data_IF_864044254599
#
_entry.id   IF_864044254599
#
_cell.length_a   1.000
_cell.length_b   1.000
_cell.length_c   1.000
_cell.angle_alpha   90.00
_cell.angle_beta   90.00
_cell.angle_gamma   90.00
#
_symmetry.space_group_name_H-M   'P 1'
#
loop_
_entity.id
_entity.type
_entity.pdbx_description
1 polymer ?
#
# COMPACT_ATOMS: atom_id res chain seq x y z
N UNK A 1 -25.31 4.11 -51.79
CA UNK A 1 -23.70 3.71 -50.71
C UNK A 1 -22.80 4.73 -50.61
N UNK A 2 -22.57 5.23 -49.56
CA UNK A 2 -21.44 6.01 -49.79
C UNK A 2 -20.49 5.55 -48.20
N UNK A 3 -19.30 5.08 -48.59
CA UNK A 3 -18.29 4.71 -47.63
C UNK A 3 -17.61 5.96 -47.47
N UNK A 4 -17.29 6.66 -45.67
CA UNK A 4 -16.42 7.68 -45.49
C UNK A 4 -15.26 6.75 -44.45
N UNK A 5 -14.10 6.39 -45.18
CA UNK A 5 -12.81 6.32 -44.63
C UNK A 5 -12.49 7.50 -43.69
N UNK A 6 -12.20 7.35 -42.24
CA UNK A 6 -11.64 8.00 -41.08
C UNK A 6 -10.39 7.08 -40.90
N UNK A 7 -9.44 7.79 -42.26
CA UNK A 7 -7.65 6.85 -41.53
C UNK A 7 -6.98 8.61 -41.49
N UNK A 8 -6.93 9.12 -40.43
CA UNK A 8 -5.97 10.37 -40.32
C UNK A 8 -5.61 11.13 -39.01
N UNK A 9 -4.24 11.03 -38.22
CA UNK A 9 -3.86 12.00 -37.58
C UNK A 9 -3.89 11.97 -36.01
N UNK A 10 -3.08 10.92 -35.56
CA UNK A 10 -2.52 11.10 -34.30
C UNK A 10 -1.10 10.24 -34.10
N UNK A 11 -0.38 10.99 -34.90
CA UNK A 11 0.74 10.90 -34.50
C UNK A 11 1.60 12.25 -34.44
N UNK A 12 1.62 12.98 -33.67
CA UNK A 12 2.11 14.59 -33.20
C UNK A 12 2.66 14.91 -31.53
N UNK A 13 2.18 13.93 -30.53
CA UNK A 13 2.40 14.53 -29.16
C UNK A 13 3.43 14.18 -28.37
N UNK A 14 4.25 13.22 -28.35
CA UNK A 14 4.79 12.21 -27.47
C UNK A 14 6.31 12.50 -28.30
N UNK A 15 6.85 13.83 -28.36
CA UNK A 15 7.87 14.18 -28.76
C UNK A 15 8.96 15.31 -27.41
N UNK A 16 7.59 15.66 -26.56
CA UNK A 16 8.15 16.55 -25.43
C UNK A 16 8.48 16.53 -24.15
N UNK A 17 8.76 15.29 -23.50
CA UNK A 17 9.06 14.59 -22.30
C UNK A 17 10.29 14.26 -21.94
N UNK A 18 11.30 14.60 -22.79
CA UNK A 18 12.39 14.05 -22.45
C UNK A 18 13.86 15.47 -22.13
N UNK A 19 13.19 16.58 -21.90
CA UNK A 19 14.09 17.58 -21.53
C UNK A 19 14.04 18.33 -19.97
N UNK A 20 13.30 17.61 -19.16
CA UNK A 20 12.87 18.43 -17.82
C UNK A 20 13.73 17.13 -16.41
N UNK A 21 14.50 16.11 -17.42
CA UNK A 21 15.16 15.10 -15.82
C UNK A 21 17.19 15.44 -15.88
N UNK A 22 17.19 16.74 -16.13
CA UNK A 22 18.68 16.94 -16.26
C UNK A 22 18.72 17.95 -15.51
N UNK A 23 18.97 17.99 -14.02
CA UNK A 23 19.53 18.78 -13.24
C UNK A 23 19.39 18.63 -11.50
N UNK A 24 20.17 17.96 -10.82
CA UNK A 24 21.50 17.91 -9.81
C UNK A 24 21.37 16.67 -9.22
N UNK A 25 22.59 16.28 -8.87
CA UNK A 25 23.72 15.80 -8.31
C UNK A 25 23.85 16.65 -6.81
N UNK A 26 23.64 15.53 -5.84
CA UNK A 26 24.10 15.49 -4.88
C UNK A 26 24.74 14.26 -4.10
N UNK A 27 26.10 13.55 -4.35
CA UNK A 27 26.65 12.55 -3.45
C UNK A 27 27.46 13.32 -2.29
N UNK A 28 27.23 12.76 -1.36
CA UNK A 28 28.10 12.90 0.19
C UNK A 28 28.56 11.75 0.75
N UNK A 29 29.82 11.66 0.04
CA UNK A 29 30.92 11.12 0.67
C UNK A 29 31.28 10.95 1.54
N UNK A 30 30.53 10.53 3.09
CA UNK A 30 31.60 10.54 4.11
C UNK A 30 32.43 9.60 4.35
N UNK A 31 33.83 9.84 4.75
CA UNK A 31 35.34 9.95 4.66
C UNK A 31 35.54 9.61 6.13
N UNK A 32 35.67 8.84 6.42
CA UNK A 32 36.32 8.50 7.99
C UNK A 32 37.39 8.17 8.36
N UNK A 33 38.47 9.21 8.71
CA UNK A 33 39.80 9.14 9.14
C UNK A 33 39.75 8.51 10.62
N UNK A 34 40.55 7.76 11.21
CA UNK A 34 41.08 7.26 12.42
C UNK A 34 41.79 7.91 12.76
N UNK A 35 41.70 8.78 13.97
CA UNK A 35 42.55 9.70 14.74
C UNK A 35 42.41 8.59 16.13
N UNK A 36 43.18 8.87 16.68
CA UNK A 36 44.00 8.27 18.28
C UNK A 36 43.36 8.96 19.09
N UNK A 37 42.58 8.20 20.58
CA UNK A 37 42.86 8.88 21.57
C UNK A 37 42.96 10.30 22.39
N UNK A 38 41.53 10.40 22.51
CA UNK A 38 41.26 11.52 24.01
C UNK A 38 40.92 11.14 24.93
N UNK A 39 41.54 11.39 25.92
CA UNK A 39 41.12 10.57 27.30
C UNK A 39 40.41 12.13 27.80
N UNK A 40 39.36 11.96 28.56
CA UNK A 40 38.15 13.12 28.82
C UNK A 40 38.13 12.74 30.53
N UNK A 41 38.67 13.67 31.51
CA UNK A 41 38.39 13.48 33.05
C UNK A 41 37.13 14.40 33.10
N UNK A 42 36.44 13.63 33.92
CA UNK A 42 34.83 14.27 34.26
C UNK A 42 34.61 15.45 34.45
N UNK A 43 33.49 16.29 33.74
CA UNK A 43 32.94 17.69 34.58
C UNK A 43 31.25 17.13 33.96
N UNK A 44 30.52 17.55 35.14
CA UNK A 44 28.55 17.24 35.15
C UNK A 44 28.28 18.35 34.77
N UNK A 45 27.96 18.20 33.16
CA UNK A 45 27.99 18.70 31.95
C UNK A 45 26.99 17.80 31.00
N UNK A 46 25.10 17.97 30.61
CA UNK A 46 24.95 17.22 29.77
C UNK A 46 25.80 18.28 28.61
N UNK A 47 26.29 17.06 27.74
CA UNK A 47 26.70 16.79 26.27
C UNK A 47 26.32 15.85 25.72
N UNK A 48 25.28 16.32 24.41
CA UNK A 48 25.03 14.88 23.54
C UNK A 48 25.71 15.01 23.03
N UNK A 49 26.65 13.97 23.25
CA UNK A 49 27.60 13.89 21.97
C UNK A 49 26.64 12.10 21.28
N UNK A 50 26.82 11.78 20.10
CA UNK A 50 26.33 11.27 19.13
C UNK A 50 27.40 10.22 18.61
N UNK A 51 27.55 9.46 19.95
CA UNK A 51 28.61 7.86 19.64
C UNK A 51 28.11 7.09 18.66
N UNK A 52 28.47 6.76 17.73
CA UNK A 52 28.85 5.52 16.99
C UNK A 52 29.75 4.55 17.41
N UNK A 53 29.34 3.18 18.22
CA UNK A 53 30.55 2.14 18.15
C UNK A 53 31.56 2.17 19.38
N UNK A 54 30.84 2.27 20.90
CA UNK A 54 31.77 1.42 21.72
C UNK A 54 31.11 0.42 22.55
N UNK A 55 31.94 -0.65 23.16
CA UNK A 55 31.89 -1.43 23.79
C UNK A 55 31.54 -1.52 25.12
N UNK A 56 30.70 -1.30 25.71
CA UNK A 56 30.29 -1.50 27.13
C UNK A 56 31.33 -2.02 28.17
N UNK A 57 32.18 -1.52 29.43
CA UNK A 57 32.74 -1.71 30.42
C UNK A 57 31.97 -1.47 31.37
N UNK A 58 31.47 -2.55 32.33
CA UNK A 58 30.78 -2.09 33.49
C UNK A 58 30.58 -1.47 34.01
N UNK A 59 29.69 -0.16 34.86
CA UNK A 59 29.91 0.24 35.90
C UNK A 59 28.25 0.77 36.35
N UNK A 60 28.05 0.38 37.19
CA UNK A 60 26.67 0.22 37.77
C UNK A 60 25.49 1.21 38.04
N UNK A 61 25.27 1.50 36.98
CA UNK A 61 23.89 3.01 36.95
C UNK A 61 23.39 1.93 35.64
N UNK A 62 21.76 2.42 35.94
CA UNK A 62 20.93 1.52 34.69
C UNK A 62 20.44 2.58 33.90
N UNK A 63 21.43 3.07 32.94
CA UNK A 63 21.26 3.30 31.58
C UNK A 63 19.87 3.04 31.08
N UNK A 64 19.03 3.52 30.84
CA UNK A 64 17.43 3.51 29.59
C UNK A 64 18.34 4.01 28.72
N UNK A 65 18.29 2.77 28.01
CA UNK A 65 18.99 2.75 26.36
C UNK A 65 17.28 2.98 25.94
N UNK A 66 16.82 4.39 25.11
CA UNK A 66 15.95 4.35 24.47
C UNK A 66 15.88 3.99 23.49
N UNK A 67 15.62 2.79 23.33
CA UNK A 67 16.12 2.10 21.72
C UNK A 67 14.32 2.52 21.04
N UNK A 68 14.93 3.67 20.03
CA UNK A 68 13.76 3.62 19.32
C UNK A 68 13.40 2.18 18.61
N UNK A 69 11.97 2.39 18.73
CA UNK A 69 11.54 0.75 18.00
C UNK A 69 11.49 1.12 17.01
N UNK A 70 11.64 0.03 15.99
CA UNK A 70 11.51 0.07 14.50
C UNK A 70 10.28 0.44 14.15
N UNK A 71 10.29 1.09 13.08
CA UNK A 71 8.62 1.93 12.75
C UNK A 71 7.78 0.43 12.47
N UNK A 72 6.57 0.05 13.06
CA UNK A 72 5.76 -0.81 12.95
C UNK A 72 5.29 -0.86 11.77
N UNK A 73 5.33 -1.87 11.24
CA UNK A 73 4.37 -1.97 9.69
C UNK A 73 2.59 -2.19 9.97
N UNK A 74 2.04 -1.15 9.87
CA UNK A 74 0.88 -0.99 9.77
C UNK A 74 -0.30 -2.15 9.37
N UNK A 75 -1.17 -2.60 10.22
CA UNK A 75 -1.94 -3.50 10.16
C UNK A 75 -3.41 -3.39 10.01
N UNK A 76 -4.11 -4.43 9.32
CA UNK A 76 -5.51 -4.42 9.39
C UNK A 76 -5.81 -5.94 9.88
N UNK A 77 -6.83 -6.09 10.83
CA UNK A 77 -7.28 -7.06 11.06
C UNK A 77 -9.00 -7.61 10.86
N UNK A 78 -9.62 -8.36 10.33
CA UNK A 78 -11.36 -8.26 10.61
C UNK A 78 -12.12 -8.60 9.36
N UNK A 79 -13.10 -8.89 9.76
CA UNK A 79 -14.03 -8.69 8.76
C UNK A 79 -14.07 -7.61 7.33
N UNK A 80 -14.58 -7.53 6.14
CA UNK A 80 -14.52 -6.58 4.90
C UNK A 80 -15.94 -6.84 4.93
N UNK A 81 -16.29 -5.59 4.10
CA UNK A 81 -18.01 -5.84 3.77
C UNK A 81 -18.16 -4.79 2.90
N UNK A 82 -19.51 -5.15 2.21
CA UNK A 82 -19.90 -3.89 1.47
C UNK A 82 -20.59 -2.75 2.80
N UNK A 83 -20.84 -1.65 2.39
CA UNK A 83 -21.66 -0.39 3.52
C UNK A 83 -20.75 0.28 4.52
N UNK A 84 -21.13 -0.27 5.76
CA UNK A 84 -20.67 -0.05 7.04
C UNK A 84 -19.64 -0.75 7.01
N UNK A 85 -19.43 -1.84 6.27
CA UNK A 85 -18.38 -2.89 6.94
C UNK A 85 -16.88 -2.60 6.17
N UNK A 86 -16.89 -1.43 5.07
CA UNK A 86 -16.15 -1.78 3.87
C UNK A 86 -15.55 0.09 4.78
N UNK A 87 -15.62 0.50 5.58
CA UNK A 87 -15.12 1.92 5.76
C UNK A 87 -13.83 1.62 6.61
N UNK A 88 -13.66 1.24 7.29
CA UNK A 88 -12.34 0.55 8.19
C UNK A 88 -11.72 0.30 7.73
N UNK A 89 -11.37 -0.69 6.49
CA UNK A 89 -10.70 -1.49 5.69
C UNK A 89 -10.09 0.01 4.54
N UNK A 90 -11.27 0.27 4.04
CA UNK A 90 -11.13 1.84 2.74
C UNK A 90 -10.18 2.81 3.49
N UNK A 91 -10.68 3.16 4.73
CA UNK A 91 -9.86 4.48 5.97
C UNK A 91 -8.53 3.67 5.69
N UNK A 92 -8.60 2.64 6.52
CA UNK A 92 -6.69 1.71 6.47
C UNK A 92 -6.04 1.99 5.74
N UNK A 93 -6.48 1.54 3.94
CA UNK A 93 -6.09 1.99 3.16
C UNK A 93 -5.64 2.72 2.66
N UNK A 94 -6.62 3.91 2.52
CA UNK A 94 -6.51 5.56 2.34
C UNK A 94 -5.29 5.63 3.05
N UNK A 95 -4.97 5.72 4.52
CA UNK A 95 -4.43 6.38 5.89
C UNK A 95 -2.37 5.81 4.92
N UNK A 96 -3.15 4.43 4.47
CA UNK A 96 -1.40 3.93 4.31
C UNK A 96 -0.89 4.02 3.01
N UNK A 97 -1.42 5.02 2.26
CA UNK A 97 -0.71 5.27 0.38
C UNK A 97 0.37 5.35 0.76
N UNK A 98 1.18 4.88 -0.04
CA UNK A 98 2.70 4.20 -0.53
C UNK A 98 2.90 3.68 0.38
N UNK A 99 2.57 2.86 1.75
CA UNK A 99 3.86 2.41 2.50
C UNK A 99 3.54 0.97 2.46
N UNK A 100 4.16 -0.36 2.97
CA UNK A 100 4.34 -1.31 3.79
C UNK A 100 2.46 -1.74 4.28
N UNK A 101 1.97 -2.96 4.03
CA UNK A 101 1.20 -3.01 5.25
C UNK A 101 1.21 -4.18 5.23
N UNK A 102 0.57 -4.60 6.57
CA UNK A 102 0.01 -6.28 6.57
C UNK A 102 -1.48 -6.27 6.52
N UNK A 103 -1.90 -7.43 6.11
CA UNK A 103 -3.39 -7.56 5.78
C UNK A 103 -3.98 -8.94 6.50
N UNK A 104 -4.81 -8.85 7.54
CA UNK A 104 -5.60 -9.88 7.37
C UNK A 104 -7.11 -10.07 7.29
N UNK A 105 -7.48 -9.44 6.44
CA UNK A 105 -9.11 -9.93 5.89
C UNK A 105 -9.96 -11.03 5.38
N UNK A 106 -10.93 -10.70 6.18
CA UNK A 106 -12.06 -11.76 5.17
C UNK A 106 -13.48 -11.02 4.93
N UNK A 107 -13.92 -11.48 4.29
CA UNK A 107 -15.73 -11.17 3.62
C UNK A 107 -16.26 -12.68 3.24
N UNK A 108 -17.20 -12.38 4.03
CA UNK A 108 -18.56 -13.68 3.86
C UNK A 108 -19.16 -13.13 3.16
N UNK A 109 -19.51 -13.85 1.57
CA UNK A 109 -20.49 -13.01 0.75
C UNK A 109 -21.99 -14.19 1.45
N UNK A 110 -22.43 -12.90 1.25
CA UNK A 110 -23.97 -12.37 1.37
C UNK A 110 -25.17 -13.36 0.62
N UNK A 111 -24.23 -13.59 -0.99
CA UNK A 111 -25.36 -14.18 -2.07
C UNK A 111 -24.51 -14.63 -3.03
N UNK A 112 -24.93 -15.41 -3.72
CA UNK A 112 -24.40 -16.02 -4.77
C UNK A 112 -23.29 -15.90 -5.81
N UNK A 113 -23.81 -14.66 -6.11
CA UNK A 113 -22.99 -13.64 -6.99
C UNK A 113 -22.26 -12.78 -6.18
N UNK A 114 -21.67 -12.65 -5.14
CA UNK A 114 -21.29 -11.72 -4.67
C UNK A 114 -19.83 -11.99 -4.61
N UNK A 115 -19.07 -13.14 -4.88
CA UNK A 115 -18.24 -13.99 -5.49
C UNK A 115 -17.78 -12.61 -6.42
N UNK A 116 -16.96 -11.85 -6.01
CA UNK A 116 -16.40 -10.75 -7.40
C UNK A 116 -15.34 -10.65 -7.12
N UNK A 117 -14.42 -11.74 -7.21
CA UNK A 117 -13.21 -12.09 -7.50
C UNK A 117 -13.20 -12.57 -9.25
N UNK A 118 -13.02 -11.08 -9.85
CA UNK A 118 -12.85 -11.34 -11.45
C UNK A 118 -11.57 -11.60 -11.52
N UNK A 119 -10.58 -12.47 -11.98
CA UNK A 119 -9.22 -12.67 -12.51
C UNK A 119 -9.01 -12.23 -13.89
N UNK A 120 -8.49 -11.96 -14.46
CA UNK A 120 -8.13 -10.52 -15.65
C UNK A 120 -7.56 -11.87 -16.03
N UNK A 121 -7.43 -11.35 -17.49
CA UNK A 121 -5.89 -12.57 -18.15
C UNK A 121 -5.21 -11.67 -17.85
N UNK A 122 -4.79 -10.32 -17.45
CA UNK A 122 -3.66 -9.61 -16.70
C UNK A 122 -2.93 -10.19 -15.62
N UNK A 123 -3.51 -11.24 -15.00
CA UNK A 123 -3.63 -11.71 -13.68
C UNK A 123 -3.06 -10.67 -12.82
N UNK A 124 -4.32 -10.27 -12.61
CA UNK A 124 -4.91 -9.07 -11.29
C UNK A 124 -6.55 -9.42 -11.13
N UNK A 125 -6.60 -9.94 -9.79
CA UNK A 125 -7.45 -10.22 -9.21
C UNK A 125 -8.09 -8.95 -8.68
N UNK A 126 -9.51 -8.79 -8.83
CA UNK A 126 -10.12 -7.64 -8.57
C UNK A 126 -11.35 -8.28 -7.48
N UNK A 127 -11.53 -7.12 -6.31
CA UNK A 127 -12.40 -6.84 -5.68
C UNK A 127 -13.55 -5.78 -5.59
N UNK A 128 -14.18 -5.20 -5.10
CA UNK A 128 -15.09 -4.11 -5.07
C UNK A 128 -15.64 -4.25 -3.84
N UNK A 129 -15.49 -2.93 -2.73
CA UNK A 129 -16.15 -2.72 -1.52
C UNK A 129 -17.46 -1.17 -2.01
N UNK A 130 -18.43 -1.98 -1.80
CA UNK A 130 -19.39 -0.56 -1.83
C UNK A 130 -19.63 0.08 -0.34
N UNK A 131 -19.51 1.38 -0.80
CA UNK A 131 -19.89 2.65 0.89
C UNK A 131 -21.19 2.75 1.13
N UNK A 132 -21.88 3.24 0.04
CA UNK A 132 -23.11 3.69 0.17
C UNK A 132 -23.93 3.61 -1.37
N UNK A 133 -25.33 3.82 -1.55
CA UNK A 133 -25.80 3.84 -2.75
C UNK A 133 -26.63 5.15 -2.53
N UNK A 134 -26.81 5.69 -3.57
CA UNK A 134 -27.11 7.30 -3.81
C UNK A 134 -28.90 6.95 -4.41
N UNK A 135 -29.04 5.67 -4.81
CA UNK A 135 -30.43 5.47 -5.77
C UNK A 135 -30.47 4.24 -4.88
N UNK A 136 -31.96 3.86 -4.78
CA UNK A 136 -32.51 2.81 -3.85
C UNK A 136 -32.48 1.85 -5.03
N UNK A 137 -31.65 0.69 -4.70
CA UNK A 137 -31.87 -0.84 -5.20
C UNK A 137 -32.85 -1.49 -5.51
N UNK A 138 -33.18 -1.83 -6.20
CA UNK A 138 -34.72 -2.95 -6.39
C UNK A 138 -34.18 -4.10 -5.53
N UNK A 139 -35.20 -4.88 -5.27
CA UNK A 139 -35.02 -5.78 -5.03
C UNK A 139 -34.40 -7.03 -5.36
N UNK A 140 -33.11 -7.79 -4.93
CA UNK A 140 -32.37 -8.52 -5.54
C UNK A 140 -31.42 -7.96 -6.38
N UNK A 141 -31.40 -6.23 -6.77
CA UNK A 141 -30.21 -5.97 -7.58
C UNK A 141 -28.98 -5.73 -6.90
N UNK A 142 -28.24 -6.21 -7.48
CA UNK A 142 -26.64 -6.01 -7.31
C UNK A 142 -26.34 -4.45 -6.92
N UNK A 143 -25.30 -4.13 -5.98
CA UNK A 143 -25.21 -2.71 -6.13
C UNK A 143 -23.85 -2.84 -7.09
N UNK A 144 -23.77 -1.24 -8.12
CA UNK A 144 -23.18 -1.22 -9.04
C UNK A 144 -22.60 0.29 -9.44
N UNK A 145 -21.91 0.87 -10.23
CA UNK A 145 -21.30 1.96 -10.45
C UNK A 145 -22.08 2.89 -10.69
N UNK A 146 -23.39 2.73 -11.52
CA UNK A 146 -24.59 3.62 -12.18
C UNK A 146 -24.90 4.37 -11.09
N UNK A 147 -25.45 3.26 -9.40
CA UNK A 147 -26.12 3.63 -8.38
C UNK A 147 -25.62 4.01 -7.18
N UNK A 148 -24.09 3.07 -6.82
CA UNK A 148 -23.49 3.27 -5.91
C UNK A 148 -22.39 3.46 -6.06
N UNK A 149 -21.43 4.25 -4.96
CA UNK A 149 -20.29 4.62 -4.85
C UNK A 149 -19.43 3.44 -3.80
N UNK A 150 -18.06 3.40 -4.25
CA UNK A 150 -17.15 2.41 -3.83
C UNK A 150 -15.58 2.42 -4.47
N UNK A 151 -15.39 1.65 -3.72
CA UNK A 151 -13.86 1.23 -3.45
C UNK A 151 -13.62 0.04 -4.44
N UNK A 152 -12.65 -0.17 -5.72
CA UNK A 152 -12.31 -1.20 -6.36
C UNK A 152 -10.79 -1.44 -5.91
N UNK A 153 -10.67 -2.80 -5.33
CA UNK A 153 -9.13 -3.00 -4.94
C UNK A 153 -8.94 -3.96 -6.38
N UNK A 154 -7.59 -3.64 -7.08
CA UNK A 154 -6.66 -4.48 -7.86
C UNK A 154 -5.40 -5.24 -6.39
N UNK A 155 -5.43 -6.68 -7.30
CA UNK A 155 -3.98 -7.40 -6.53
C UNK A 155 -3.05 -7.23 -7.92
N UNK A 156 -2.11 -6.59 -7.89
CA UNK A 156 -1.19 -6.75 -9.29
C UNK A 156 -0.13 -7.84 -8.76
N UNK A 157 -0.42 -8.92 -9.84
CA UNK A 157 0.30 -10.06 -9.61
C UNK A 157 1.51 -10.23 -10.82
N UNK A 158 1.76 -9.34 -11.50
CA UNK A 158 2.54 -9.04 -12.68
C UNK A 158 3.65 -9.61 -12.25
N UNK A 159 4.07 -9.26 -10.83
CA UNK A 159 5.55 -10.58 -10.43
C UNK A 159 5.48 -11.50 -9.91
N UNK A 160 6.81 -12.22 -9.63
CA UNK A 160 6.89 -13.67 -9.02
C UNK A 160 5.73 -13.97 -8.01
N UNK A 161 5.32 -15.38 -7.97
CA UNK A 161 4.42 -15.61 -6.66
C UNK A 161 5.27 -15.28 -5.44
N UNK A 162 4.28 -14.57 -4.60
CA UNK A 162 4.29 -13.79 -3.23
C UNK A 162 3.24 -15.15 -2.72
N UNK A 163 3.33 -14.34 -1.43
CA UNK A 163 3.09 -15.36 -0.23
C UNK A 163 1.86 -14.59 0.08
N UNK A 164 1.67 -13.10 0.27
CA UNK A 164 0.02 -12.31 0.24
C UNK A 164 -0.31 -13.03 -0.97
N UNK A 165 -1.82 -13.15 -0.23
CA UNK A 165 -2.77 -13.84 -1.62
C UNK A 165 -4.08 -13.78 -0.54
N UNK A 166 -4.94 -13.96 -2.00
CA UNK A 166 -6.70 -13.69 -2.02
C UNK A 166 -7.20 -15.03 -2.58
N UNK A 167 -7.77 -15.79 -1.26
CA UNK A 167 -8.21 -17.16 -1.13
C UNK A 167 -9.66 -17.23 -0.90
N UNK A 168 -10.59 -17.97 -1.37
CA UNK A 168 -11.74 -18.43 -0.80
C UNK A 168 -11.42 -19.68 0.30
N UNK A 169 -12.06 -20.17 1.48
CA UNK A 169 -11.63 -21.42 2.45
C UNK A 169 -12.77 -21.36 2.90
N UNK A 170 -13.44 -22.19 3.71
CA UNK A 170 -14.85 -22.73 4.62
C UNK A 170 -15.88 -20.97 4.58
N UNK A 171 -15.97 -21.03 2.89
CA UNK A 171 -17.48 -20.19 2.93
C UNK A 171 -17.11 -18.26 2.89
N UNK A 172 -15.42 -18.18 2.96
CA UNK A 172 -15.17 -17.01 3.56
C UNK A 172 -14.31 -16.47 2.41
N UNK A 173 -13.76 -14.95 1.84
CA UNK A 173 -12.84 -14.92 0.76
C UNK A 173 -11.93 -14.50 2.02
N UNK A 174 -10.64 -14.73 1.83
CA UNK A 174 -9.41 -14.05 2.50
C UNK A 174 -8.66 -13.27 1.97
N UNK A 175 -8.29 -12.15 2.25
CA UNK A 175 -6.96 -11.27 1.76
C UNK A 175 -6.00 -11.59 2.82
N UNK A 176 -4.83 -12.28 2.85
CA UNK A 176 -4.01 -12.18 3.64
C UNK A 176 -2.30 -12.08 3.42
N UNK A 177 -1.71 -11.75 4.22
CA UNK A 177 -0.20 -10.86 3.89
C UNK A 177 0.36 -9.58 3.66
N UNK A 178 1.58 -9.56 3.64
CA UNK A 178 2.37 -8.21 3.11
C UNK A 178 1.46 -7.51 1.70
N UNK A 179 1.62 -6.50 1.48
CA UNK A 179 1.56 -5.86 0.46
C UNK A 179 2.04 -4.33 0.49
N UNK A 180 2.14 -3.68 -0.71
CA UNK A 180 2.03 -2.46 -0.50
C UNK A 180 1.65 -1.83 -1.09
N UNK A 181 0.88 -0.70 -1.10
CA UNK A 181 -0.12 0.23 -1.49
C UNK A 181 0.36 1.16 -2.02
N UNK A 182 0.15 0.72 -3.98
CA UNK A 182 0.68 0.93 -4.69
C UNK A 182 0.24 2.89 -4.83
N UNK A 183 -1.27 3.40 -4.50
CA UNK A 183 -1.78 4.15 -4.49
C UNK A 183 -3.54 3.50 -4.76
N UNK A 184 -4.27 5.19 -4.34
CA UNK A 184 -5.55 4.97 -4.88
C UNK A 184 -5.89 6.10 -5.69
N UNK A 185 -6.76 6.20 -6.84
CA UNK A 185 -7.10 6.93 -7.84
C UNK A 185 -8.71 7.22 -7.73
N UNK A 186 -9.28 8.37 -8.53
CA UNK A 186 -10.25 8.23 -9.10
C UNK A 186 -10.98 9.22 -8.01
N UNK A 187 -12.49 9.73 -7.80
CA UNK A 187 -13.48 8.92 -8.02
C UNK A 187 -13.74 9.07 -10.13
N UNK A 188 -13.75 7.77 -10.75
CA UNK A 188 -14.05 7.82 -12.22
C UNK A 188 -15.44 6.99 -12.30
N UNK A 189 -16.70 8.16 -11.93
CA UNK A 189 -18.22 7.43 -11.79
C UNK A 189 -18.51 6.85 -10.62
N UNK A 190 -17.84 7.42 -9.65
CA UNK A 190 -18.60 6.88 -8.55
C UNK A 190 -17.67 6.15 -7.74
N UNK A 191 -16.95 5.31 -8.46
CA UNK A 191 -15.93 4.22 -7.94
C UNK A 191 -14.26 4.81 -8.10
N UNK A 192 -13.99 5.00 -7.03
CA UNK A 192 -12.15 4.56 -6.77
C UNK A 192 -11.67 3.34 -6.77
N UNK A 193 -10.49 3.40 -7.14
CA UNK A 193 -9.58 2.41 -7.48
C UNK A 193 -8.40 2.42 -6.80
N UNK A 194 -8.10 1.49 -6.08
CA UNK A 194 -6.80 0.96 -5.36
C UNK A 194 -6.07 0.08 -5.55
N UNK A 195 -4.45 0.02 -5.70
CA UNK A 195 -3.38 -0.84 -6.27
C UNK A 195 -3.17 -1.34 -5.21
N UNK A 196 -3.26 -2.78 -4.97
CA UNK A 196 -2.45 -3.31 -3.47
C UNK A 196 -1.07 -4.31 -4.33
N UNK A 197 -0.06 -4.11 -4.29
CA UNK A 197 1.31 -5.08 -4.54
C UNK A 197 1.69 -5.90 -3.63
N UNK A 198 1.45 -7.57 -3.55
CA UNK A 198 1.83 -8.56 -3.02
C UNK A 198 3.33 -8.52 -2.67
N UNK A 199 4.15 -8.84 -1.38
CA UNK A 199 4.62 -8.83 -1.01
C UNK A 199 5.04 -10.24 -0.03
N UNK A 200 6.51 -10.66 -0.29
CA UNK A 200 6.94 -11.70 0.74
C UNK A 200 7.12 -11.01 2.11
N UNK A 201 7.30 -11.78 2.92
CA UNK A 201 7.82 -11.49 4.34
C UNK A 201 9.10 -11.04 4.28
N UNK A 202 10.31 -10.92 3.76
CA UNK A 202 11.52 -11.01 3.17
C UNK A 202 11.88 -9.13 2.55
N UNK A 203 10.40 -8.83 1.77
CA UNK A 203 10.70 -8.03 1.58
C UNK A 203 9.55 -6.98 1.90
N UNK A 204 9.84 -7.02 3.12
CA UNK A 204 9.33 -5.98 3.92
C UNK A 204 10.31 -5.24 5.09
#
# INVERSE_FOLDING_TARGET
>A
MQKISFWGSIASIIGLIFAAYSFTHTETTSRNTNTEGIQVIGGSGETNANIENTQVINASGQTQVNINPEPKIPRFEGEIGNYQKSKDFTNFIFENQGEKVFINAFYIPNGINERSISRDGFRVDYFHLWENCFEELETNEEPSPLKCEGVGFSIDRSNSPKDANMFYNRGALYIRGYFAIKGCGGPHQGSMGCTLRPLNPEDV
#
